data_IF_322432573011
#
_entry.id   IF_322432573011
#
_cell.length_a   1.000
_cell.length_b   1.000
_cell.length_c   1.000
_cell.angle_alpha   90.00
_cell.angle_beta   90.00
_cell.angle_gamma   90.00
#
_symmetry.space_group_name_H-M   'P 1'
#
loop_
_entity.id
_entity.type
_entity.pdbx_description
1 polymer ?
#
# COMPACT_ATOMS: atom_id res chain seq x y z
N UNK A 1 -4.43 -31.16 -9.11
CA UNK A 1 -5.49 -30.88 -8.21
C UNK A 1 -4.70 -29.90 -7.41
N UNK A 2 -5.89 -28.77 -6.96
CA UNK A 2 -5.95 -27.34 -6.80
C UNK A 2 -5.83 -27.81 -4.87
N UNK A 3 -4.54 -26.72 -4.52
CA UNK A 3 -4.52 -26.96 -2.99
C UNK A 3 -5.34 -25.98 -2.32
N UNK A 4 -6.28 -26.14 -1.17
CA UNK A 4 -6.77 -25.58 -0.22
C UNK A 4 -6.01 -24.41 -0.08
N UNK A 5 -6.24 -22.80 -0.22
CA UNK A 5 -5.62 -21.64 0.00
C UNK A 5 -6.67 -20.98 1.33
N UNK A 6 -5.90 -21.15 2.27
CA UNK A 6 -6.54 -20.14 3.39
C UNK A 6 -6.08 -18.46 3.82
N UNK A 7 -5.12 -18.41 2.66
CA UNK A 7 -4.21 -17.08 2.63
C UNK A 7 -5.70 -16.00 1.91
N UNK A 8 -5.86 -14.70 2.59
CA UNK A 8 -6.67 -13.80 1.86
C UNK A 8 -5.50 -13.30 0.44
N UNK A 9 -6.30 -13.00 0.23
CA UNK A 9 -5.45 -11.81 -1.46
C UNK A 9 -5.51 -10.81 -1.13
N UNK A 10 -4.87 -10.05 -1.55
CA UNK A 10 -4.27 -8.24 -1.61
C UNK A 10 -5.78 -7.64 -1.56
N UNK A 11 -6.52 -8.38 -2.90
CA UNK A 11 -8.20 -7.92 -2.86
C UNK A 11 -9.16 -7.98 -2.27
N UNK A 12 -8.74 -9.38 -1.32
CA UNK A 12 -9.84 -9.45 -0.25
C UNK A 12 -9.50 -8.97 1.23
N UNK A 13 -8.18 -8.68 1.09
CA UNK A 13 -7.69 -8.00 2.59
C UNK A 13 -8.19 -6.65 2.88
N UNK A 14 -7.72 -5.67 1.34
CA UNK A 14 -8.19 -4.19 1.21
C UNK A 14 -9.37 -4.03 0.58
N UNK A 15 -9.89 -4.97 0.71
CA UNK A 15 -11.73 -4.31 -0.07
C UNK A 15 -11.51 -3.50 -1.60
N UNK A 16 -10.03 -3.95 -2.43
CA UNK A 16 -10.05 -3.14 -3.51
C UNK A 16 -10.29 -4.00 -4.98
N UNK A 17 -9.84 -3.74 -5.68
CA UNK A 17 -9.92 -4.14 -7.74
C UNK A 17 -8.63 -4.06 -7.58
N UNK A 18 -7.64 -5.00 -7.69
CA UNK A 18 -6.62 -5.08 -7.93
C UNK A 18 -6.40 -6.29 -8.88
N UNK A 19 -4.75 -5.90 -9.61
CA UNK A 19 -4.23 -6.48 -11.26
C UNK A 19 -2.97 -7.17 -10.70
N UNK A 20 -2.50 -7.97 -11.47
CA UNK A 20 -1.08 -8.38 -11.61
C UNK A 20 -0.31 -7.73 -12.15
N UNK A 21 0.76 -7.28 -11.54
CA UNK A 21 1.76 -6.61 -12.26
C UNK A 21 3.39 -7.23 -12.06
N UNK A 22 4.39 -7.40 -13.22
CA UNK A 22 5.57 -7.23 -13.15
C UNK A 22 6.73 -6.31 -12.75
N UNK A 23 6.93 -6.21 -11.59
CA UNK A 23 8.00 -5.81 -10.23
C UNK A 23 9.09 -5.98 -10.42
N UNK A 24 10.03 -5.19 -10.06
CA UNK A 24 11.39 -5.66 -10.06
C UNK A 24 11.91 -5.67 -8.85
N UNK A 25 12.79 -6.72 -7.60
CA UNK A 25 13.25 -6.95 -6.35
C UNK A 25 13.79 -5.71 -6.77
N UNK A 26 13.98 -4.95 -5.84
CA UNK A 26 15.33 -3.18 -5.17
C UNK A 26 16.47 -4.72 -4.63
N UNK A 27 16.24 -5.93 -3.77
CA UNK A 27 17.18 -6.73 -3.39
C UNK A 27 17.96 -6.75 -4.38
N UNK A 28 17.07 -8.04 -5.11
CA UNK A 28 17.71 -9.00 -6.28
C UNK A 28 17.79 -8.39 -7.32
N UNK A 29 17.19 -7.44 -7.57
CA UNK A 29 17.38 -7.21 -9.52
C UNK A 29 16.45 -7.88 -9.97
N UNK A 30 15.61 -8.98 -9.28
CA UNK A 30 14.68 -9.88 -10.55
C UNK A 30 14.02 -9.15 -10.59
N UNK A 31 12.50 -9.55 -11.60
CA UNK A 31 11.34 -9.76 -11.88
C UNK A 31 10.38 -10.67 -10.84
N UNK A 32 9.69 -10.23 -10.36
CA UNK A 32 8.60 -11.32 -10.13
C UNK A 32 7.38 -10.72 -10.34
N UNK A 33 5.90 -11.25 -10.31
CA UNK A 33 4.51 -10.40 -10.68
C UNK A 33 4.21 -10.73 -9.28
N UNK A 34 2.98 -9.71 -8.91
CA UNK A 34 2.26 -9.84 -7.66
C UNK A 34 1.07 -9.08 -7.97
N UNK A 35 0.23 -9.32 -7.17
CA UNK A 35 -0.95 -8.58 -7.00
C UNK A 35 -0.52 -7.01 -6.31
N UNK A 36 -1.45 -6.39 -6.82
CA UNK A 36 -1.38 -4.88 -6.98
C UNK A 36 -2.67 -4.46 -6.96
N UNK A 37 -2.92 -2.70 -6.06
CA UNK A 37 -3.83 -2.35 -5.75
C UNK A 37 -3.44 -0.79 -7.35
N UNK A 38 -4.09 -1.17 -8.20
CA UNK A 38 -3.39 0.49 -9.29
C UNK A 38 -3.07 1.80 -8.77
N UNK A 39 -4.15 2.06 -8.24
CA UNK A 39 -4.64 3.05 -7.61
C UNK A 39 -5.35 3.20 -6.02
N UNK A 40 -4.78 3.60 -5.10
CA UNK A 40 -5.26 3.73 -3.84
C UNK A 40 -5.89 5.11 -3.11
N UNK A 41 -6.94 6.18 -2.95
CA UNK A 41 -6.90 6.64 -2.28
C UNK A 41 -7.48 6.84 -1.02
N UNK A 42 -7.24 7.53 0.14
CA UNK A 42 -7.21 7.30 1.81
C UNK A 42 -6.76 8.53 1.69
N UNK A 43 -7.05 8.52 3.31
CA UNK A 43 -6.64 9.62 4.21
C UNK A 43 -5.40 9.44 5.15
N UNK A 44 -5.12 10.19 5.04
CA UNK A 44 -3.56 10.41 6.22
C UNK A 44 -4.30 10.65 7.31
N UNK A 45 -3.79 10.12 8.40
CA UNK A 45 -4.17 10.40 10.05
C UNK A 45 -2.91 11.68 10.65
N UNK A 46 -2.23 12.03 9.88
CA UNK A 46 -1.13 12.83 10.22
C UNK A 46 0.24 12.19 10.53
N UNK A 47 0.42 11.33 10.58
CA UNK A 47 1.79 10.56 11.11
C UNK A 47 2.52 10.16 10.09
N UNK A 48 3.76 10.44 9.81
CA UNK A 48 4.75 10.38 8.74
C UNK A 48 5.58 9.78 9.51
N UNK A 49 6.48 8.32 9.60
CA UNK A 49 7.57 8.07 10.01
C UNK A 49 8.71 7.40 8.88
N UNK A 50 9.91 8.21 9.13
CA UNK A 50 11.14 8.06 8.00
C UNK A 50 11.85 6.29 8.66
N UNK A 51 11.92 5.53 7.90
CA UNK A 51 12.47 4.04 7.91
C UNK A 51 13.20 3.87 7.43
N UNK A 52 14.60 3.28 6.83
CA UNK A 52 16.06 3.04 6.04
C UNK A 52 15.34 3.85 4.88
N UNK A 53 15.28 5.10 4.70
CA UNK A 53 15.43 6.53 3.85
C UNK A 53 14.01 6.29 2.78
N UNK A 54 12.99 5.45 3.52
CA UNK A 54 11.68 5.36 3.05
C UNK A 54 10.25 5.91 4.11
N UNK A 55 9.36 5.87 3.48
CA UNK A 55 8.63 6.86 4.49
C UNK A 55 7.36 5.93 4.58
N UNK A 56 6.96 5.87 6.32
CA UNK A 56 5.56 5.39 6.34
C UNK A 56 4.38 6.38 6.83
N UNK A 57 3.18 5.78 5.81
CA UNK A 57 2.14 6.85 6.29
C UNK A 57 0.72 5.14 7.00
N UNK A 58 0.56 5.92 7.85
CA UNK A 58 -0.82 5.92 8.22
C UNK A 58 -2.13 6.55 8.14
N UNK A 59 -2.77 5.49 7.24
CA UNK A 59 -3.93 5.63 7.08
C UNK A 59 -5.42 5.35 6.93
N UNK A 60 -6.53 5.44 6.64
CA UNK A 60 -7.28 5.40 6.88
C UNK A 60 -8.14 4.85 5.21
N UNK A 61 -8.72 4.02 5.05
CA UNK A 61 -9.92 3.64 3.86
C UNK A 61 -11.02 4.05 4.16
N UNK A 62 -11.80 4.91 4.67
CA UNK A 62 -12.97 5.24 5.23
C UNK A 62 -14.07 4.95 3.65
N UNK A 63 -13.86 3.99 2.82
CA UNK A 63 -14.70 3.39 2.01
C UNK A 63 -15.20 1.46 2.66
N UNK A 64 -13.96 1.21 3.15
CA UNK A 64 -13.76 -0.40 3.59
C UNK A 64 -13.61 -0.44 4.79
N UNK A 65 -13.37 0.77 6.15
CA UNK A 65 -13.44 0.90 7.28
C UNK A 65 -12.30 0.20 8.06
N UNK A 66 -11.15 0.50 6.85
CA UNK A 66 -9.65 -0.11 7.47
C UNK A 66 -8.58 1.29 7.93
N UNK A 67 -7.85 0.65 8.62
CA UNK A 67 -6.98 1.49 8.56
C UNK A 67 -5.70 0.39 9.19
N UNK A 68 -4.38 1.11 8.15
CA UNK A 68 -2.81 0.49 7.65
C UNK A 68 -2.18 1.43 7.60
N UNK A 69 -0.56 0.89 7.51
CA UNK A 69 0.31 1.58 7.11
C UNK A 69 0.93 1.44 5.98
N UNK A 70 1.20 2.45 5.06
CA UNK A 70 2.15 2.30 3.45
C UNK A 70 3.32 2.67 3.79
N UNK A 71 4.58 2.13 3.56
CA UNK A 71 5.98 2.14 3.15
C UNK A 71 5.67 2.77 1.64
N UNK A 72 6.64 3.85 1.25
CA UNK A 72 6.88 4.42 0.36
C UNK A 72 8.27 4.93 0.04
N UNK A 73 9.00 5.06 -1.24
CA UNK A 73 10.38 5.43 -1.20
C UNK A 73 9.85 7.56 -1.11
N UNK A 74 9.08 7.91 -1.63
CA UNK A 74 8.50 9.42 -2.05
C UNK A 74 8.52 10.01 -0.67
N UNK A 75 8.37 11.37 -0.48
CA UNK A 75 7.67 11.98 0.68
C UNK A 75 7.18 13.02 0.22
N UNK A 76 5.67 13.27 0.98
CA UNK A 76 4.90 14.32 0.97
C UNK A 76 4.29 14.87 2.14
N UNK A 77 4.73 15.97 1.96
CA UNK A 77 3.47 16.50 3.50
C UNK A 77 2.55 16.43 3.72
N UNK A 78 1.88 15.78 4.91
CA UNK A 78 0.57 15.50 5.16
C UNK A 78 0.35 16.21 7.11
N UNK A 79 -0.71 16.66 6.83
CA UNK A 79 -1.98 16.44 8.02
C UNK A 79 -2.96 15.84 8.21
N UNK A 80 -3.47 15.69 9.12
CA UNK A 80 -4.87 14.70 9.69
C UNK A 80 -5.91 15.08 8.27
N UNK A 81 -6.31 14.66 7.90
CA UNK A 81 -7.71 14.16 6.69
C UNK A 81 -6.68 14.71 5.28
N UNK A 82 -5.44 14.77 4.92
CA UNK A 82 -4.72 14.89 3.47
C UNK A 82 -5.39 13.98 3.01
N UNK A 83 -5.86 14.08 1.83
CA UNK A 83 -6.13 12.91 0.76
C UNK A 83 -4.63 12.78 -0.09
N UNK A 84 -4.84 11.41 0.16
CA UNK A 84 -3.22 10.50 -0.35
C UNK A 84 -3.93 9.57 -1.35
N UNK A 85 -3.24 9.84 -2.44
CA UNK A 85 -2.85 8.41 -3.56
C UNK A 85 -1.72 7.88 -3.90
N UNK A 86 -1.68 6.60 -3.63
CA UNK A 86 -1.24 5.68 -3.68
C UNK A 86 -0.78 4.76 -4.61
N UNK A 87 0.39 4.57 -5.52
CA UNK A 87 0.20 4.46 -6.65
C UNK A 87 0.63 2.67 -6.37
N UNK A 88 0.53 1.10 -7.13
CA UNK A 88 0.91 0.18 -7.46
C UNK A 88 1.10 -0.51 -5.58
N UNK A 89 0.06 0.11 -5.05
CA UNK A 89 -0.02 -1.00 -3.46
C UNK A 89 0.05 -2.09 -3.36
N UNK A 90 0.79 -2.89 -2.55
CA UNK A 90 1.67 -4.26 -2.79
C UNK A 90 0.96 -4.80 -1.04
N UNK A 91 1.04 -5.83 -0.79
CA UNK A 91 0.89 -6.34 0.97
C UNK A 91 1.27 -7.78 0.45
N UNK A 92 1.29 -8.13 1.91
CA UNK A 92 1.24 -9.69 2.02
C UNK A 92 1.30 -9.94 4.07
N UNK A 93 1.93 -11.38 3.94
CA UNK A 93 2.56 -11.22 5.91
C UNK A 93 3.80 -11.56 5.66
N UNK A 94 4.26 -10.92 6.57
CA UNK A 94 5.75 -11.60 7.30
C UNK A 94 5.51 -13.17 7.63
N UNK A 95 6.82 -13.41 7.56
CA UNK A 95 6.99 -14.87 8.86
C UNK A 95 6.24 -14.77 9.96
N UNK A 96 5.60 -13.84 10.28
CA UNK A 96 5.47 -13.66 12.03
C UNK A 96 3.99 -13.39 12.00
N UNK A 97 3.45 -13.53 10.92
CA UNK A 97 1.57 -12.91 10.28
C UNK A 97 1.25 -12.08 10.60
N UNK A 98 2.61 -10.71 10.85
CA UNK A 98 2.06 -9.45 10.51
C UNK A 98 2.06 -8.80 8.92
N UNK A 99 0.58 -8.23 8.48
CA UNK A 99 0.43 -7.39 7.31
C UNK A 99 1.10 -6.55 7.03
N UNK A 100 1.65 -6.35 6.25
CA UNK A 100 2.73 -5.41 5.51
C UNK A 100 2.22 -4.58 4.33
N UNK A 101 2.52 -3.44 3.98
CA UNK A 101 1.95 -2.82 2.59
C UNK A 101 2.57 -2.06 2.32
N UNK A 102 3.17 -1.72 1.15
CA UNK A 102 4.24 -0.91 0.04
C UNK A 102 3.33 -0.66 -0.61
N UNK A 103 4.22 0.83 -1.69
CA UNK A 103 3.36 1.26 -2.33
C UNK A 103 4.95 2.16 -3.85
N UNK A 104 4.65 2.53 -5.01
CA UNK A 104 5.79 2.60 -5.87
C UNK A 104 6.44 4.03 -5.14
N UNK A 105 4.83 4.89 -4.78
CA UNK A 105 4.44 6.08 -4.51
C UNK A 105 3.88 6.84 -3.96
N UNK A 106 3.40 8.11 -3.70
CA UNK A 106 2.14 8.74 -2.68
C UNK A 106 2.09 10.60 -3.20
N UNK A 107 1.13 10.73 -3.67
CA UNK A 107 0.94 11.77 -3.97
C UNK A 107 -0.07 12.59 -3.29
N UNK A 108 -0.32 13.99 -3.00
CA UNK A 108 -1.45 14.87 -2.46
C UNK A 108 -2.64 14.88 -3.68
N UNK A 109 -3.99 14.54 -3.44
CA UNK A 109 -4.81 14.98 -4.23
C UNK A 109 -5.30 16.09 -3.80
N UNK A 110 -4.52 17.16 -4.90
CA UNK A 110 -5.51 18.62 -5.02
C UNK A 110 -6.90 18.47 -5.50
N UNK A 111 -7.87 18.33 -4.83
CA UNK A 111 -9.25 18.51 -4.73
C UNK A 111 -9.24 20.46 -5.56
N UNK A 112 -9.01 20.88 -7.07
CA UNK A 112 -9.46 21.62 -7.37
C UNK A 112 -10.93 22.45 -7.04
N UNK A 113 -10.82 23.64 -6.26
CA UNK A 113 -11.38 24.39 -6.11
C UNK A 113 -12.30 24.73 -6.88
#
# INVERSE_FOLDING_TARGET
MAKTNWNRTLGEVLNQQTQQKVMVSEKTGKEYTTEVVPSLNVLSIGSLEEVDGKFKYAVVDTANDLEYIIKVPNQVEVKFGTQLQFKYVRGGVTTNGMGWFAADSVAVVQRNA
#
